data_IF_853417502991
#
_entry.id   IF_853417502991
#
_cell.length_a   1.000
_cell.length_b   1.000
_cell.length_c   1.000
_cell.angle_alpha   90.00
_cell.angle_beta   90.00
_cell.angle_gamma   90.00
#
_symmetry.space_group_name_H-M   'P 1'
#
loop_
_entity.id
_entity.type
_entity.pdbx_description
1 polymer ?
#
# COMPACT_ATOMS: atom_id res chain seq x y z
N UNK A 1 16.51 -13.60 7.57
CA UNK A 1 16.89 -12.27 7.24
C UNK A 1 18.61 -12.72 6.39
N UNK A 2 19.58 -12.57 7.64
CA UNK A 2 20.76 -12.93 7.71
C UNK A 2 21.03 -13.77 6.36
N UNK A 3 20.99 -15.15 6.92
CA UNK A 3 21.06 -16.13 5.77
C UNK A 3 20.27 -15.99 4.42
N UNK A 4 19.55 -15.36 4.20
CA UNK A 4 18.89 -15.34 2.63
C UNK A 4 19.98 -13.80 2.36
N UNK A 5 20.23 -13.51 3.01
CA UNK A 5 21.46 -12.11 2.07
C UNK A 5 19.92 -10.78 2.00
N UNK A 6 18.93 -10.82 2.36
CA UNK A 6 17.98 -9.67 2.26
C UNK A 6 18.49 -9.12 3.09
N UNK A 7 18.76 -9.07 4.52
CA UNK A 7 19.12 -7.66 5.27
C UNK A 7 20.26 -6.75 4.50
N UNK A 8 19.35 -5.11 5.21
CA UNK A 8 20.28 -4.21 4.51
C UNK A 8 20.45 -3.56 2.87
N UNK A 9 18.82 -4.62 2.39
CA UNK A 9 18.76 -4.13 0.79
C UNK A 9 17.41 -3.87 0.38
N UNK A 10 17.16 -3.31 -0.39
CA UNK A 10 15.81 -2.52 -0.93
C UNK A 10 14.96 -3.84 -1.12
N UNK A 11 14.67 -4.72 -1.45
CA UNK A 11 14.40 -6.21 -2.16
C UNK A 11 13.52 -6.80 -0.31
N UNK A 12 14.62 -6.79 0.38
CA UNK A 12 14.15 -7.32 1.28
C UNK A 12 13.15 -6.85 2.27
N UNK A 13 13.63 -4.95 2.18
CA UNK A 13 12.71 -4.47 2.58
C UNK A 13 10.70 -4.27 2.20
N UNK A 14 11.28 -4.64 0.69
CA UNK A 14 10.03 -4.59 -0.16
C UNK A 14 9.07 -5.93 0.52
N UNK A 15 10.06 -6.96 0.48
CA UNK A 15 9.61 -8.31 0.92
C UNK A 15 8.45 -8.26 2.38
N UNK A 16 9.19 -7.84 2.85
CA UNK A 16 8.42 -7.58 4.45
C UNK A 16 7.78 -6.60 4.79
N UNK A 17 7.88 -5.60 4.03
CA UNK A 17 6.72 -4.43 4.17
C UNK A 17 5.61 -5.05 3.29
N UNK A 18 5.29 -5.59 1.99
CA UNK A 18 4.31 -6.24 1.39
C UNK A 18 3.48 -7.78 2.22
N UNK A 19 4.85 -8.49 3.24
CA UNK A 19 3.84 -9.72 4.07
C UNK A 19 2.87 -8.73 4.77
N UNK A 20 4.02 -7.75 5.99
CA UNK A 20 2.88 -7.05 6.89
C UNK A 20 1.86 -6.71 6.10
N UNK A 21 1.62 -6.36 4.86
CA UNK A 21 0.37 -5.52 4.71
C UNK A 21 -0.63 -6.53 3.80
N UNK A 22 0.06 -7.47 3.84
CA UNK A 22 -0.80 -8.60 3.40
C UNK A 22 -2.09 -8.99 4.08
N UNK A 23 -1.84 -8.97 5.35
CA UNK A 23 -3.31 -9.51 5.46
C UNK A 23 -4.69 -8.80 5.85
N UNK A 24 -4.09 -7.43 6.04
CA UNK A 24 -4.96 -6.40 5.71
C UNK A 24 -5.38 -6.47 3.92
N UNK A 25 -4.74 -6.67 2.83
CA UNK A 25 -5.07 -6.30 1.43
C UNK A 25 -5.68 -7.60 1.12
N UNK A 26 -5.64 -8.89 2.12
CA UNK A 26 -6.82 -10.17 1.90
C UNK A 26 -8.02 -9.56 2.53
N UNK A 27 -7.92 -9.29 3.65
CA UNK A 27 -8.85 -8.89 4.43
C UNK A 27 -9.92 -8.04 3.77
N UNK A 28 -9.68 -7.54 3.30
CA UNK A 28 -10.71 -6.43 2.54
C UNK A 28 -11.08 -6.70 1.48
N UNK A 29 -9.98 -8.02 0.34
CA UNK A 29 -10.51 -8.36 -0.74
C UNK A 29 -11.57 -9.52 -0.96
N UNK A 30 -11.50 -10.06 0.24
CA UNK A 30 -12.26 -11.71 0.74
C UNK A 30 -13.46 -10.84 1.17
N UNK A 31 -13.63 -9.52 2.38
CA UNK A 31 -14.82 -9.02 2.09
C UNK A 31 -15.60 -8.52 0.96
N UNK A 32 -14.78 -7.79 0.11
CA UNK A 32 -15.65 -7.39 -0.76
C UNK A 32 -15.87 -8.75 -1.73
N UNK A 33 -15.29 -9.78 -2.11
CA UNK A 33 -15.65 -10.69 -2.70
C UNK A 33 -17.05 -10.89 -2.68
N UNK A 34 -17.25 -11.00 -1.16
CA UNK A 34 -17.98 -11.63 -0.43
C UNK A 34 -19.36 -10.62 -0.65
N UNK A 35 -19.21 -9.85 -1.20
CA UNK A 35 -20.93 -8.92 -1.62
C UNK A 35 -21.14 -9.17 -3.12
N UNK A 36 -20.57 -9.95 -3.56
CA UNK A 36 -21.10 -10.51 -5.38
C UNK A 36 -22.32 -11.27 -4.71
N UNK A 37 -23.60 -11.09 -5.48
CA UNK A 37 -24.81 -11.99 -5.47
C UNK A 37 -24.41 -13.11 -5.78
N UNK A 38 -24.76 -14.37 -5.10
CA UNK A 38 -24.50 -15.56 -5.24
C UNK A 38 -25.51 -16.18 -7.00
N UNK A 39 -26.09 -15.35 -6.83
CA UNK A 39 -27.01 -15.74 -8.21
C UNK A 39 -25.98 -15.26 -9.60
N UNK A 40 -25.30 -14.73 -9.34
CA UNK A 40 -24.50 -14.47 -10.84
C UNK A 40 -23.46 -15.71 -10.76
N UNK A 41 -22.89 -16.38 -9.86
CA UNK A 41 -21.77 -17.69 -9.22
C UNK A 41 -23.13 -18.83 -10.20
N UNK A 42 -24.29 -18.41 -9.92
CA UNK A 42 -25.48 -20.14 -10.34
C UNK A 42 -25.98 -19.55 -11.66
N UNK A 43 -25.65 -18.50 -12.28
CA UNK A 43 -25.69 -18.09 -13.52
C UNK A 43 -24.31 -18.43 -14.52
N UNK A 44 -23.63 -18.48 -13.80
CA UNK A 44 -22.27 -18.73 -14.67
C UNK A 44 -21.75 -20.43 -14.49
N UNK A 45 -22.72 -20.99 -13.28
CA UNK A 45 -22.77 -22.63 -12.85
C UNK A 45 -23.68 -23.44 -14.47
N UNK A 46 -24.99 -22.54 -14.66
CA UNK A 46 -25.62 -22.80 -15.75
C UNK A 46 -25.12 -23.13 -17.22
N UNK A 47 -23.87 -22.16 -17.11
CA UNK A 47 -23.98 -21.79 -18.63
C UNK A 47 -22.70 -22.71 -18.74
N UNK A 48 -22.07 -23.24 -17.26
CA UNK A 48 -20.65 -24.37 -17.66
C UNK A 48 -19.62 -23.73 -17.63
N UNK A 49 -19.68 -22.70 -17.06
CA UNK A 49 -18.10 -22.03 -16.84
C UNK A 49 -17.30 -22.42 -15.82
N UNK A 50 -16.35 -22.76 -16.78
CA UNK A 50 -15.00 -23.64 -15.54
C UNK A 50 -14.52 -22.38 -14.73
N UNK A 51 -13.89 -22.67 -13.67
CA UNK A 51 -13.57 -21.36 -12.40
C UNK A 51 -12.41 -20.58 -12.55
N UNK A 52 -12.03 -20.86 -13.70
CA UNK A 52 -11.09 -19.86 -14.51
C UNK A 52 -11.85 -18.67 -15.21
N UNK A 53 -12.62 -19.66 -16.01
CA UNK A 53 -14.18 -17.88 -16.66
C UNK A 53 -14.54 -17.30 -15.25
N UNK A 54 -15.34 -18.21 -14.40
CA UNK A 54 -15.76 -17.65 -13.53
C UNK A 54 -14.90 -16.03 -12.87
N UNK A 55 -13.60 -16.78 -12.43
CA UNK A 55 -12.68 -15.97 -12.04
C UNK A 55 -12.02 -14.48 -12.70
N UNK A 56 -12.25 -14.67 -13.92
CA UNK A 56 -11.56 -14.05 -14.52
C UNK A 56 -13.05 -12.87 -15.99
N UNK A 57 -14.29 -13.16 -15.83
CA UNK A 57 -14.79 -12.92 -16.18
C UNK A 57 -15.85 -11.61 -14.69
N UNK A 58 -16.09 -12.56 -14.12
CA UNK A 58 -17.14 -12.34 -13.18
C UNK A 58 -16.12 -11.90 -11.65
N UNK A 59 -15.60 -12.44 -10.91
CA UNK A 59 -14.53 -12.09 -10.11
C UNK A 59 -13.89 -10.65 -10.18
N UNK A 60 -13.09 -11.10 -10.50
CA UNK A 60 -11.27 -9.80 -11.49
C UNK A 60 -12.56 -8.55 -11.43
N UNK A 61 -12.69 -8.31 -12.95
CA UNK A 61 -13.97 -7.04 -13.21
C UNK A 61 -14.45 -6.83 -11.89
N UNK A 62 -15.40 -7.66 -11.20
CA UNK A 62 -16.13 -6.75 -10.01
C UNK A 62 -15.08 -6.60 -8.60
N UNK A 63 -13.87 -7.30 -8.61
CA UNK A 63 -12.98 -6.79 -7.37
C UNK A 63 -11.87 -5.69 -7.93
N UNK A 64 -11.74 -5.24 -9.23
CA UNK A 64 -11.06 -3.98 -9.52
C UNK A 64 -10.98 -2.94 -8.57
N UNK A 65 -12.70 -2.58 -7.96
CA UNK A 65 -12.41 -1.14 -7.10
C UNK A 65 -11.54 -1.82 -5.93
N UNK A 66 -11.88 -2.76 -5.42
CA UNK A 66 -11.56 -3.04 -4.07
C UNK A 66 -9.62 -2.87 -4.17
N UNK A 67 -9.33 -3.61 -5.38
CA UNK A 67 -7.72 -3.79 -5.72
C UNK A 67 -7.26 -2.37 -5.59
N UNK A 68 -7.90 -1.03 -6.29
CA UNK A 68 -7.17 -0.21 -6.14
C UNK A 68 -7.23 0.45 -4.67
N UNK A 69 -8.34 0.22 -3.78
CA UNK A 69 -8.43 0.67 -2.49
C UNK A 69 -7.29 -0.08 -1.35
N UNK A 70 -7.12 -1.04 -1.93
CA UNK A 70 -5.85 -1.80 -1.59
C UNK A 70 -4.30 -1.42 -1.34
N UNK A 71 -4.22 -1.25 -2.90
CA UNK A 71 -3.18 -0.30 -3.85
C UNK A 71 -2.93 0.88 -2.96
N UNK A 72 -3.90 1.72 -2.65
CA UNK A 72 -3.82 3.06 -1.83
C UNK A 72 -3.18 2.74 -0.52
N UNK A 73 -3.98 1.76 0.38
CA UNK A 73 -3.79 1.59 1.63
C UNK A 73 -2.53 1.18 1.92
N UNK A 74 -1.76 -0.06 0.74
CA UNK A 74 -0.40 -0.41 0.55
C UNK A 74 0.69 0.35 0.62
N UNK A 75 0.42 1.20 -0.24
CA UNK A 75 1.04 2.36 -0.88
C UNK A 75 0.99 3.47 0.23
N UNK A 76 0.20 3.93 1.03
CA UNK A 76 0.41 5.02 2.30
C UNK A 76 0.64 4.03 3.40
N UNK A 77 0.54 3.12 3.66
CA UNK A 77 1.40 2.30 4.69
C UNK A 77 2.59 2.28 4.20
N UNK A 78 3.21 1.75 3.34
CA UNK A 78 4.61 1.69 2.98
C UNK A 78 5.22 3.01 2.72
N UNK A 79 4.96 3.93 2.77
CA UNK A 79 5.02 5.12 2.35
C UNK A 79 5.50 6.09 4.23
N UNK A 80 4.42 5.51 5.07
CA UNK A 80 4.51 5.86 6.74
C UNK A 80 5.62 4.99 7.05
N UNK A 81 5.99 3.96 6.75
CA UNK A 81 6.73 3.34 7.07
C UNK A 81 8.02 3.21 7.90
N UNK A 82 8.55 3.41 9.10
CA UNK A 82 9.74 4.01 9.61
C UNK A 82 10.09 2.78 10.63
N UNK A 83 9.15 1.96 11.45
CA UNK A 83 10.11 0.65 12.26
C UNK A 83 10.80 -0.16 11.71
N UNK A 84 9.85 -0.81 10.54
CA UNK A 84 10.52 -1.72 9.66
C UNK A 84 12.25 -1.46 8.99
N UNK A 85 11.91 -0.32 7.92
CA UNK A 85 13.67 0.59 7.62
C UNK A 85 14.68 0.49 8.58
N UNK A 86 14.18 1.18 9.79
CA UNK A 86 15.02 1.33 11.03
C UNK A 86 15.75 0.19 11.76
N UNK A 87 14.92 -1.17 11.38
CA UNK A 87 15.39 -2.46 11.93
C UNK A 87 15.93 -3.01 10.79
N UNK A 88 15.65 -2.68 9.46
CA UNK A 88 16.27 -3.74 8.90
C UNK A 88 17.28 -3.04 7.23
N UNK A 89 17.49 -1.58 7.73
CA UNK A 89 18.45 -1.19 6.92
C UNK A 89 19.10 -0.41 7.85
N UNK A 90 20.42 -0.34 7.29
CA UNK A 90 21.74 0.35 7.77
C UNK A 90 22.80 1.43 6.59
N UNK A 91 22.81 1.00 5.50
CA UNK A 91 23.30 1.78 4.35
C UNK A 91 22.54 3.03 4.09
N UNK A 92 23.22 3.98 3.85
CA UNK A 92 22.55 4.72 3.25
C UNK A 92 21.86 4.68 1.94
N UNK A 93 22.34 4.17 1.36
CA UNK A 93 21.35 3.73 0.33
C UNK A 93 20.20 2.85 0.23
N UNK A 94 20.11 2.14 1.48
CA UNK A 94 18.69 1.61 1.52
C UNK A 94 17.59 2.80 2.21
N UNK A 95 18.55 4.08 3.23
CA UNK A 95 17.43 4.90 3.90
C UNK A 95 16.36 5.10 2.81
N UNK A 96 15.44 5.07 3.51
CA UNK A 96 13.67 5.78 2.88
C UNK A 96 12.99 6.67 3.70
N UNK A 97 12.57 7.65 2.84
CA UNK A 97 12.36 8.92 3.83
C UNK A 97 11.83 9.28 4.87
N UNK A 98 10.59 8.65 5.49
CA UNK A 98 10.49 8.73 6.76
C UNK A 98 12.02 8.52 7.75
N UNK A 99 12.73 7.47 7.85
CA UNK A 99 14.22 7.00 8.51
C UNK A 99 15.45 8.43 8.03
N UNK A 100 15.59 8.47 6.92
CA UNK A 100 15.99 10.01 6.54
C UNK A 100 15.51 11.24 7.25
N UNK A 101 14.59 11.77 7.29
CA UNK A 101 14.01 12.78 7.75
C UNK A 101 14.79 12.33 9.62
N UNK A 102 14.08 11.15 10.14
CA UNK A 102 14.42 11.33 11.67
C UNK A 102 16.11 11.26 11.52
N UNK A 103 17.01 10.62 11.07
CA UNK A 103 17.92 10.97 11.15
C UNK A 103 19.06 12.53 10.60
N UNK A 104 18.16 13.39 9.94
CA UNK A 104 18.49 14.70 9.48
C UNK A 104 18.03 15.06 11.03
N UNK A 105 17.20 15.09 11.68
CA UNK A 105 16.36 15.63 12.96
C UNK A 105 17.26 15.25 14.11
N UNK A 106 17.77 14.04 14.62
CA UNK A 106 18.52 13.89 15.11
C UNK A 106 20.29 13.78 15.48
N UNK A 107 20.78 14.29 14.22
CA UNK A 107 22.08 14.64 13.63
C UNK A 107 22.86 16.02 14.52
N UNK A 108 23.12 15.56 15.83
CA UNK A 108 23.12 17.32 16.48
C UNK A 108 24.89 17.35 15.17
N UNK A 109 24.85 18.18 14.45
CA UNK A 109 25.72 19.16 14.45
C UNK A 109 26.17 19.80 15.53
N UNK A 110 26.92 20.69 16.17
CA UNK A 110 27.48 20.62 16.69
C UNK A 110 26.63 22.45 17.60
N UNK A 111 25.98 22.81 16.67
CA UNK A 111 24.89 23.67 16.51
C UNK A 111 23.31 23.21 16.95
N UNK A 112 22.75 22.34 16.95
CA UNK A 112 21.69 22.01 16.94
C UNK A 112 21.16 21.15 16.17
N UNK A 113 19.69 20.84 16.32
CA UNK A 113 18.91 20.38 15.21
C UNK A 113 18.53 21.86 14.49
N UNK A 114 18.96 21.23 13.17
CA UNK A 114 18.60 22.52 11.68
C UNK A 114 16.75 22.54 11.90
N UNK A 115 16.42 22.92 12.08
CA UNK A 115 14.43 23.09 12.06
C UNK A 115 14.50 23.78 10.77
N UNK A 116 14.56 24.58 9.98
CA UNK A 116 14.41 24.89 8.84
C UNK A 116 14.75 24.29 7.34
N UNK A 117 15.77 23.08 7.90
CA UNK A 117 15.86 22.32 6.84
C UNK A 117 15.13 20.62 7.14
N UNK A 118 14.64 20.67 8.32
CA UNK A 118 13.88 19.49 8.62
C UNK A 118 12.52 19.82 8.11
N UNK A 119 12.02 20.61 8.56
CA UNK A 119 10.37 21.75 7.81
C UNK A 119 10.56 21.70 6.17
N UNK A 120 12.05 22.66 5.58
CA UNK A 120 11.20 21.69 4.14
C UNK A 120 11.58 20.42 4.01
N UNK A 121 12.38 19.39 4.41
CA UNK A 121 12.55 18.31 4.27
C UNK A 121 10.83 17.61 4.47
N UNK A 122 10.05 18.03 5.71
CA UNK A 122 8.83 17.26 5.64
C UNK A 122 8.05 18.26 4.81
N UNK A 123 7.80 19.64 4.38
CA UNK A 123 6.86 19.82 3.10
C UNK A 123 7.49 19.25 1.79
N UNK A 124 8.65 18.70 1.14
CA UNK A 124 8.81 17.69 0.32
C UNK A 124 8.01 16.45 0.35
N UNK A 125 8.28 15.67 1.99
CA UNK A 125 7.94 14.66 1.83
C UNK A 125 6.47 14.13 1.92
N UNK A 126 5.31 15.72 1.65
CA UNK A 126 4.30 15.78 1.64
C UNK A 126 3.88 15.79 0.08
N UNK A 127 4.64 16.20 -0.83
CA UNK A 127 4.35 16.56 -2.23
C UNK A 127 3.86 15.40 -2.97
N UNK A 128 4.67 13.96 -2.10
CA UNK A 128 3.99 12.64 -3.70
C UNK A 128 3.07 12.06 -3.08
N UNK A 129 2.24 12.36 -1.96
CA UNK A 129 1.19 11.92 -1.21
C UNK A 129 -0.22 13.02 -1.45
N UNK A 130 0.40 14.37 -1.99
CA UNK A 130 -1.04 15.23 -2.25
C UNK A 130 -0.77 14.75 -4.09
N UNK A 131 0.22 14.17 -4.82
CA UNK A 131 -0.26 14.32 -6.32
C UNK A 131 -0.61 12.79 -6.32
N UNK A 132 -0.65 11.82 -5.36
CA UNK A 132 -1.29 10.18 -5.27
C UNK A 132 -2.79 10.49 -5.20
N UNK A 133 -2.65 11.11 -3.76
CA UNK A 133 -4.59 11.36 -3.78
C UNK A 133 -5.07 12.47 -4.66
N UNK A 134 -4.55 13.73 -5.20
CA UNK A 134 -5.05 14.32 -6.16
C UNK A 134 -5.51 13.41 -7.39
N UNK A 135 -4.37 12.30 -7.81
CA UNK A 135 -4.99 11.25 -8.91
C UNK A 135 -5.76 10.35 -8.49
N UNK A 136 -5.65 9.57 -7.46
CA UNK A 136 -6.82 8.70 -7.60
C UNK A 136 -8.18 8.89 -6.77
N UNK A 137 -8.26 10.34 -6.34
CA UNK A 137 -9.64 11.26 -6.07
C UNK A 137 -10.72 10.73 -6.29
N UNK A 138 -10.47 10.60 -8.17
CA UNK A 138 -11.82 10.12 -8.54
C UNK A 138 -12.41 8.68 -8.20
N UNK A 139 -10.93 7.82 -7.93
CA UNK A 139 -11.56 6.31 -8.18
C UNK A 139 -12.23 5.92 -6.61
N UNK A 140 -11.50 6.89 -5.71
CA UNK A 140 -12.14 6.53 -4.00
C UNK A 140 -14.07 7.17 -4.40
N UNK A 141 -14.40 8.05 -5.09
CA UNK A 141 -15.73 8.62 -5.13
C UNK A 141 -16.26 7.44 -5.69
N UNK A 142 -15.66 6.88 -6.80
CA UNK A 142 -16.86 5.92 -7.56
C UNK A 142 -16.74 4.45 -6.74
N UNK A 143 -15.39 3.89 -5.86
CA UNK A 143 -15.58 3.02 -4.91
C UNK A 143 -16.56 3.40 -3.71
N UNK A 144 -16.95 4.17 -3.58
CA UNK A 144 -17.37 4.63 -2.08
C UNK A 144 -19.04 5.05 -2.41
N UNK A 145 -19.48 5.52 -3.90
CA UNK A 145 -20.03 5.68 -4.17
C UNK A 145 -21.52 4.85 -4.67
N UNK A 146 -21.02 3.69 -5.16
CA UNK A 146 -21.17 2.68 -5.25
C UNK A 146 -22.21 1.68 -4.37
N UNK A 147 -22.13 2.10 -2.64
CA UNK A 147 -22.63 1.37 -2.07
C UNK A 147 -23.41 2.06 -1.32
N UNK A 148 -23.56 3.78 -1.96
CA UNK A 148 -24.97 4.47 -1.60
C UNK A 148 -26.23 4.36 -1.81
N UNK A 149 -26.11 4.21 -2.76
CA UNK A 149 -27.66 3.78 -3.33
C UNK A 149 -28.15 2.20 -4.18
N UNK A 150 -28.00 1.77 -2.74
CA UNK A 150 -28.77 0.28 -3.03
C UNK A 150 -29.62 0.48 -1.55
#
# INVERSE_FOLDING_TARGET
MAKLQLYDTLIGLVLVTSAAQMAVAVLLTVNYVRLIPGELFDAMAVDGASERTVFLQLVWPMARPVVGVVSIFAGLGAWNNFILPLILTQSASTTVLPLGLFQISTTNSGFGVNVPIVMAAVIFSVLPLLILYLGLRRQFVKGIGGFALQ
#
